data_IF_292407241386
#
_entry.id   IF_292407241386
#
_cell.length_a   1.000
_cell.length_b   1.000
_cell.length_c   1.000
_cell.angle_alpha   90.00
_cell.angle_beta   90.00
_cell.angle_gamma   90.00
#
_symmetry.space_group_name_H-M   'P 1'
#
loop_
_entity.id
_entity.type
_entity.pdbx_description
1 polymer ?
#
# COMPACT_ATOMS: atom_id res chain seq x y z
N UNK A 1 -10.94 5.14 14.13
CA UNK A 1 -9.59 5.05 14.83
C UNK A 1 -8.36 5.29 14.11
N UNK A 2 -7.54 5.86 14.71
CA UNK A 2 -6.48 6.06 13.93
C UNK A 2 -5.51 4.68 13.90
N UNK A 3 -5.00 3.85 13.09
CA UNK A 3 -4.59 3.33 12.61
C UNK A 3 -2.59 2.92 12.71
N UNK A 4 -1.80 2.04 13.31
CA UNK A 4 -0.43 2.41 13.15
C UNK A 4 -0.25 1.97 11.52
N UNK A 5 -1.22 1.60 10.74
CA UNK A 5 -0.85 1.84 8.85
C UNK A 5 -0.20 2.75 8.24
N UNK A 6 -0.55 3.80 8.74
CA UNK A 6 -0.47 5.06 8.08
C UNK A 6 1.19 5.73 8.24
N UNK A 7 1.29 5.21 9.66
CA UNK A 7 2.81 5.97 10.00
C UNK A 7 3.84 4.55 9.53
N UNK A 8 3.19 3.10 9.39
CA UNK A 8 3.86 2.08 8.44
C UNK A 8 4.24 1.96 7.26
N UNK A 9 3.40 2.80 6.67
CA UNK A 9 3.20 2.59 5.11
C UNK A 9 3.92 3.99 4.95
N UNK A 10 3.82 5.24 5.32
CA UNK A 10 4.70 6.34 5.44
C UNK A 10 6.36 5.83 5.80
N UNK A 11 6.87 5.38 6.75
CA UNK A 11 8.13 4.83 7.02
C UNK A 11 8.77 4.10 5.87
N UNK A 12 7.50 2.87 5.49
CA UNK A 12 8.51 1.79 4.47
C UNK A 12 8.61 2.31 3.06
N UNK A 13 7.48 3.66 2.61
CA UNK A 13 8.11 4.22 1.70
C UNK A 13 9.09 4.92 1.75
N UNK A 14 9.07 5.82 2.32
CA UNK A 14 10.74 6.34 3.11
C UNK A 14 11.32 5.75 2.70
N UNK A 15 11.86 4.32 3.34
CA UNK A 15 12.84 3.74 3.20
C UNK A 15 12.89 3.30 1.78
N UNK A 16 11.49 3.11 0.87
CA UNK A 16 12.11 2.61 -0.50
C UNK A 16 12.73 3.99 -0.85
N UNK A 17 12.75 4.81 -0.87
CA UNK A 17 13.06 6.25 -1.25
C UNK A 17 14.35 6.31 -1.09
N UNK A 18 14.27 6.20 -0.05
CA UNK A 18 16.20 6.44 0.46
C UNK A 18 16.63 4.65 -0.23
N UNK A 19 16.63 4.42 -0.74
CA UNK A 19 17.30 3.00 -1.08
C UNK A 19 17.18 3.06 -2.53
N UNK A 20 16.27 4.13 -3.19
CA UNK A 20 16.33 4.28 -4.52
C UNK A 20 17.67 5.16 -4.56
N UNK A 21 17.42 6.25 -4.19
CA UNK A 21 18.31 7.06 -4.04
C UNK A 21 19.82 6.69 -3.24
N UNK A 22 19.96 6.06 -2.84
CA UNK A 22 21.19 4.95 -1.75
C UNK A 22 21.97 4.55 -3.36
N UNK A 23 21.17 4.04 -4.29
CA UNK A 23 22.07 3.58 -5.42
C UNK A 23 21.21 1.99 -5.95
N UNK A 24 20.06 1.63 -4.96
CA UNK A 24 19.35 0.79 -5.28
C UNK A 24 19.78 -0.43 -4.70
N UNK A 25 20.74 -1.27 -6.21
CA UNK A 25 21.22 -2.56 -5.69
C UNK A 25 22.40 -2.75 -5.01
N UNK A 26 22.82 -1.00 -4.97
CA UNK A 26 24.68 -1.15 -4.48
C UNK A 26 24.66 -0.26 -3.90
N UNK A 27 23.99 -0.24 -2.61
CA UNK A 27 23.62 0.95 -1.50
C UNK A 27 25.08 1.18 -0.68
N UNK A 28 24.97 2.70 -0.67
CA UNK A 28 26.30 3.26 0.22
C UNK A 28 26.02 2.92 1.62
N UNK A 29 27.26 3.17 2.55
CA UNK A 29 26.92 2.65 4.00
C UNK A 29 26.27 3.74 4.74
N UNK A 30 25.99 5.32 4.25
CA UNK A 30 25.24 5.98 4.75
C UNK A 30 23.70 5.75 4.48
N UNK A 31 23.62 5.59 3.16
CA UNK A 31 22.41 5.70 2.98
C UNK A 31 21.30 3.94 3.02
N UNK A 32 22.65 2.80 3.57
CA UNK A 32 21.90 1.51 4.43
C UNK A 32 21.65 2.10 5.58
N UNK A 33 22.48 2.96 6.51
CA UNK A 33 22.26 3.57 7.83
C UNK A 33 21.28 4.32 7.68
N UNK A 34 20.25 5.01 7.01
CA UNK A 34 19.56 6.12 6.82
C UNK A 34 18.16 5.03 6.29
N UNK A 35 18.35 4.50 5.70
CA UNK A 35 17.30 3.20 5.52
C UNK A 35 17.36 2.43 7.01
N UNK A 36 18.12 1.62 7.26
CA UNK A 36 17.97 1.12 8.98
C UNK A 36 17.16 1.80 9.25
N UNK A 37 17.50 3.56 9.93
CA UNK A 37 16.94 3.98 10.66
C UNK A 37 15.34 4.34 10.18
N UNK A 38 15.13 4.75 9.39
CA UNK A 38 13.44 4.27 8.79
C UNK A 38 12.76 3.21 9.18
N UNK A 39 13.62 1.80 8.93
CA UNK A 39 12.97 0.56 9.31
C UNK A 39 12.48 0.30 10.34
N UNK A 40 13.52 0.95 11.40
CA UNK A 40 13.91 0.62 13.09
C UNK A 40 12.29 1.78 13.34
N UNK A 41 12.57 2.68 12.94
CA UNK A 41 11.47 3.63 13.09
C UNK A 41 9.76 2.80 12.73
N UNK A 42 9.75 2.47 11.42
CA UNK A 42 8.76 1.97 11.20
C UNK A 42 8.17 0.24 11.77
N UNK A 43 9.48 -0.13 12.61
CA UNK A 43 9.23 -1.68 13.63
C UNK A 43 8.61 -0.76 14.80
N UNK A 44 8.75 0.49 15.32
CA UNK A 44 8.43 1.18 16.65
C UNK A 44 7.02 1.21 15.93
N UNK A 45 6.28 1.35 14.67
CA UNK A 45 4.87 2.17 14.99
C UNK A 45 4.14 0.52 14.12
N UNK A 46 4.67 -0.33 13.80
CA UNK A 46 4.15 -1.57 13.18
C UNK A 46 4.61 -2.70 13.82
N UNK A 47 5.72 -3.12 14.59
CA UNK A 47 6.63 -4.20 14.82
C UNK A 47 7.68 -4.52 13.85
N UNK A 48 7.81 -6.01 13.60
CA UNK A 48 9.49 -6.55 12.47
C UNK A 48 8.63 -6.95 11.22
N UNK A 49 7.47 -6.70 11.02
CA UNK A 49 6.65 -6.18 9.79
C UNK A 49 7.80 -5.31 8.73
N UNK A 50 7.84 -4.27 9.61
CA UNK A 50 8.09 -2.50 9.11
C UNK A 50 9.78 -2.83 8.56
N UNK A 51 10.36 -4.21 9.47
CA UNK A 51 11.48 -4.29 8.61
C UNK A 51 11.94 -5.91 7.84
N UNK A 52 10.91 -6.59 8.29
CA UNK A 52 11.25 -7.74 7.58
C UNK A 52 10.69 -8.02 6.08
N UNK A 53 10.09 -7.20 5.78
CA UNK A 53 8.99 -7.22 4.35
C UNK A 53 9.96 -6.38 3.33
N UNK A 54 10.32 -5.19 3.55
CA UNK A 54 11.03 -4.64 3.00
C UNK A 54 12.44 -4.95 2.46
N UNK A 55 13.23 -5.78 3.64
CA UNK A 55 14.46 -6.48 2.93
C UNK A 55 14.03 -7.72 2.41
N UNK A 56 13.19 -8.40 3.05
CA UNK A 56 12.46 -9.69 1.51
C UNK A 56 12.27 -8.72 0.33
N UNK A 57 11.66 -7.98 -0.09
CA UNK A 57 11.88 -7.32 -0.93
C UNK A 57 12.87 -7.07 -2.20
N UNK A 58 13.85 -6.20 -1.15
CA UNK A 58 14.92 -5.60 -1.62
C UNK A 58 16.06 -7.32 -2.11
N UNK A 59 16.06 -7.97 -1.31
CA UNK A 59 17.05 -9.72 -1.31
C UNK A 59 16.05 -10.32 -2.85
N UNK A 60 14.99 -9.92 -2.72
CA UNK A 60 14.06 -11.02 -3.58
C UNK A 60 14.78 -9.59 -4.78
N UNK A 61 14.56 -8.67 -5.08
CA UNK A 61 15.05 -7.80 -6.20
C UNK A 61 16.70 -8.24 -6.15
N UNK A 62 17.49 -8.16 -5.41
CA UNK A 62 19.04 -8.57 -5.47
C UNK A 62 19.13 -9.70 -6.39
N UNK A 63 18.76 -10.44 -5.70
CA UNK A 63 18.82 -11.86 -6.30
C UNK A 63 18.35 -12.07 -7.56
N UNK A 64 16.97 -11.49 -7.89
CA UNK A 64 16.53 -11.89 -9.71
C UNK A 64 17.38 -10.96 -9.91
N UNK A 65 18.10 -9.82 -10.11
CA UNK A 65 19.02 -8.63 -10.85
C UNK A 65 20.24 -9.70 -11.15
N UNK A 66 20.41 -10.19 -10.44
CA UNK A 66 21.92 -11.08 -10.27
C UNK A 66 22.08 -12.29 -10.68
N UNK A 67 20.84 -12.87 -10.40
CA UNK A 67 20.70 -14.15 -11.04
C UNK A 67 20.63 -14.05 -12.86
N UNK A 68 19.93 -13.21 -12.90
CA UNK A 68 19.45 -12.85 -14.66
C UNK A 68 21.13 -12.53 -15.08
N UNK A 69 22.32 -12.15 -14.55
CA UNK A 69 23.22 -11.73 -15.23
C UNK A 69 24.33 -13.03 -15.18
N UNK A 70 23.81 -14.49 -14.51
CA UNK A 70 24.59 -15.50 -14.70
C UNK A 70 24.60 -16.78 -15.65
N UNK A 71 25.49 -17.40 -16.53
CA UNK A 71 24.52 -18.16 -16.96
C UNK A 71 24.84 -19.87 -16.16
N UNK A 72 25.91 -20.05 -15.45
CA UNK A 72 26.31 -21.22 -14.60
C UNK A 72 25.44 -21.43 -13.43
N UNK A 73 24.62 -22.61 -13.06
CA UNK A 73 24.09 -22.59 -11.73
C UNK A 73 24.56 -22.27 -10.17
N UNK A 74 25.82 -22.92 -10.40
CA UNK A 74 26.64 -22.43 -9.58
C UNK A 74 27.72 -20.56 -9.17
N UNK A 75 26.96 -20.38 -10.40
CA UNK A 75 27.60 -19.06 -10.72
C UNK A 75 26.56 -18.04 -10.41
N UNK A 76 25.22 -18.29 -11.01
CA UNK A 76 24.24 -17.70 -10.37
C UNK A 76 23.91 -17.67 -8.61
N UNK A 77 24.11 -18.43 -7.88
CA UNK A 77 24.07 -18.40 -6.41
C UNK A 77 24.81 -17.94 -5.71
N UNK A 78 26.64 -17.89 -6.82
CA UNK A 78 27.11 -16.93 -5.34
C UNK A 78 26.81 -15.55 -6.31
N UNK A 79 26.52 -15.05 -6.86
CA UNK A 79 26.00 -13.90 -7.71
C UNK A 79 24.62 -13.31 -6.93
N UNK A 80 23.91 -13.85 -6.15
CA UNK A 80 22.47 -13.57 -5.72
C UNK A 80 23.36 -13.18 -4.27
N UNK A 81 24.55 -14.18 -3.71
CA UNK A 81 24.56 -13.79 -2.40
C UNK A 81 25.19 -12.33 -2.19
N UNK A 82 26.55 -12.18 -3.30
CA UNK A 82 26.96 -10.87 -3.63
C UNK A 82 26.14 -9.60 -4.17
N UNK A 83 24.92 -9.86 -4.56
CA UNK A 83 23.68 -9.32 -5.04
C UNK A 83 23.26 -8.67 -3.77
N UNK A 84 23.19 -9.59 -2.71
CA UNK A 84 22.31 -9.26 -1.30
C UNK A 84 23.50 -8.99 -0.64
N UNK A 85 24.60 -9.16 -0.61
CA UNK A 85 25.90 -8.16 0.53
C UNK A 85 25.78 -7.06 -0.30
N UNK A 86 25.79 -6.55 -1.46
CA UNK A 86 25.59 -5.34 -2.32
C UNK A 86 24.69 -4.20 -1.29
N UNK A 87 23.64 -4.78 -0.62
CA UNK A 87 22.51 -4.35 -0.21
C UNK A 87 22.63 -3.49 1.26
N UNK A 88 23.47 -4.50 1.67
CA UNK A 88 24.69 -4.31 2.76
C UNK A 88 23.69 -4.29 4.01
N UNK A 89 22.42 -5.16 4.15
CA UNK A 89 21.83 -5.63 5.07
C UNK A 89 21.79 -5.64 6.43
N UNK A 90 23.50 -6.06 7.11
CA UNK A 90 23.94 -6.06 8.14
C UNK A 90 23.44 -4.51 8.82
N UNK A 91 24.01 -3.73 8.19
CA UNK A 91 24.60 -1.89 8.39
C UNK A 91 22.87 -1.37 8.82
N UNK A 92 22.05 -1.63 7.51
CA UNK A 92 20.31 -1.22 7.85
C UNK A 92 19.85 -2.30 9.27
N UNK A 93 20.01 -3.17 9.47
CA UNK A 93 19.74 -3.84 9.99
C UNK A 93 20.51 -3.28 11.81
N UNK A 94 21.66 -2.97 12.01
CA UNK A 94 22.34 -2.40 12.84
C UNK A 94 21.40 -1.03 12.92
N UNK A 95 21.14 -0.35 12.06
CA UNK A 95 20.40 0.71 12.14
C UNK A 95 19.15 0.79 12.89
N UNK A 96 18.37 -0.11 12.46
CA UNK A 96 17.28 -0.46 12.47
C UNK A 96 16.77 -1.04 14.42
N UNK A 97 17.93 -1.63 14.90
CA UNK A 97 17.91 -2.32 16.39
C UNK A 97 18.39 -0.66 16.57
N UNK A 98 19.12 0.08 16.49
CA UNK A 98 19.93 0.96 17.03
C UNK A 98 18.88 1.87 17.57
N UNK A 99 17.39 2.22 16.58
CA UNK A 99 16.52 3.06 16.47
C UNK A 99 15.63 2.10 17.63
N UNK A 100 15.11 1.09 17.55
CA UNK A 100 13.67 0.23 17.93
C UNK A 100 14.35 -0.41 19.33
N UNK A 101 15.44 -0.74 19.46
CA UNK A 101 15.92 -1.74 20.52
C UNK A 101 15.70 -0.50 22.21
N UNK A 102 16.16 0.86 22.36
CA UNK A 102 15.79 1.65 23.19
C UNK A 102 14.26 1.61 23.88
N UNK A 103 13.09 1.82 22.71
CA UNK A 103 11.85 1.15 23.44
C UNK A 103 11.47 -0.24 24.00
N UNK A 104 12.21 -1.10 22.91
CA UNK A 104 11.55 -2.70 23.14
C UNK A 104 12.13 -2.80 25.06
N UNK A 105 13.38 -2.05 25.22
CA UNK A 105 14.27 -2.61 26.23
C UNK A 105 13.42 -2.06 27.36
N UNK A 106 12.90 -0.88 27.35
CA UNK A 106 12.44 -0.23 28.50
C UNK A 106 11.05 -0.81 28.63
N UNK A 107 10.29 -1.22 27.74
CA UNK A 107 8.90 -1.75 27.78
C UNK A 107 9.23 -3.24 28.52
N UNK A 108 9.81 -3.74 28.39
CA UNK A 108 10.75 -4.86 28.41
C UNK A 108 10.57 -5.59 29.90
N UNK A 109 11.51 -4.15 30.34
CA UNK A 109 11.86 -4.43 31.79
C UNK A 109 10.58 -3.52 32.88
N UNK A 110 9.89 -3.11 32.25
CA UNK A 110 8.51 -2.44 33.02
C UNK A 110 7.50 -3.65 33.28
N UNK A 111 7.46 -4.39 32.25
CA UNK A 111 6.00 -5.08 31.98
C UNK A 111 6.82 -6.66 32.64
N UNK A 112 8.14 -6.42 33.13
CA UNK A 112 8.96 -8.01 33.58
C UNK A 112 8.89 -8.93 32.26
N UNK A 113 8.71 -8.28 31.01
CA UNK A 113 9.25 -9.32 29.97
C UNK A 113 7.44 -9.65 29.62
N UNK A 114 6.40 -9.56 30.08
CA UNK A 114 5.08 -9.74 29.59
C UNK A 114 5.15 -9.05 28.34
N UNK A 115 5.12 -7.68 28.33
CA UNK A 115 4.95 -7.11 26.58
C UNK A 115 5.40 -7.92 25.43
N UNK A 116 6.84 -7.96 25.72
CA UNK A 116 7.04 -8.65 24.02
C UNK A 116 6.84 -10.01 23.93
N UNK A 117 6.36 -10.92 25.26
CA UNK A 117 5.68 -12.51 25.01
C UNK A 117 4.84 -12.08 24.20
N UNK A 118 3.28 -11.25 25.16
CA UNK A 118 2.50 -11.03 24.16
C UNK A 118 2.04 -10.42 22.87
N UNK A 119 3.71 -9.71 22.45
CA UNK A 119 3.51 -8.69 21.24
C UNK A 119 4.10 -9.60 20.31
N UNK A 120 5.17 -10.40 20.48
CA UNK A 120 5.95 -11.32 19.25
C UNK A 120 5.18 -12.89 19.18
N UNK A 121 4.82 -13.11 20.21
CA UNK A 121 3.99 -14.72 20.40
C UNK A 121 2.87 -14.01 19.29
N UNK A 122 1.81 -13.58 20.18
CA UNK A 122 0.57 -13.19 19.87
C UNK A 122 0.11 -12.50 18.78
N UNK A 123 1.02 -11.17 18.33
CA UNK A 123 -0.05 -10.14 17.88
C UNK A 123 1.23 -10.47 16.71
N UNK A 124 1.86 -11.36 16.19
CA UNK A 124 2.83 -11.54 15.47
C UNK A 124 2.44 -12.96 14.67
N UNK A 125 3.30 -13.86 15.85
CA UNK A 125 3.35 -15.14 15.13
C UNK A 125 2.34 -15.77 15.16
N UNK A 126 1.23 -15.60 16.00
CA UNK A 126 -0.08 -16.65 16.16
C UNK A 126 -1.12 -15.85 15.08
N UNK A 127 -1.06 -14.73 15.13
CA UNK A 127 -2.25 -13.65 14.52
C UNK A 127 -1.37 -14.06 12.66
N UNK A 128 -0.25 -14.49 12.65
CA UNK A 128 -0.24 -15.24 11.18
C UNK A 128 -0.38 -16.74 10.85
N UNK A 129 -0.03 -17.26 11.75
CA UNK A 129 -0.35 -18.96 11.72
C UNK A 129 -1.31 -18.77 11.63
N UNK A 130 -2.63 -18.38 12.67
CA UNK A 130 -4.41 -18.79 12.68
C UNK A 130 -5.08 -17.50 12.51
N UNK A 131 -6.11 -17.68 12.16
CA UNK A 131 -6.96 -16.62 11.79
C UNK A 131 -8.00 -15.89 13.80
N UNK A 132 -7.69 -14.98 13.86
CA UNK A 132 -7.99 -14.35 15.31
C UNK A 132 -9.30 -13.45 15.13
N UNK A 133 -9.78 -13.40 15.61
CA UNK A 133 -11.14 -12.28 16.27
C UNK A 133 -11.86 -12.36 14.63
N UNK A 134 -12.39 -13.23 14.34
CA UNK A 134 -13.08 -13.99 13.11
C UNK A 134 -12.33 -13.30 11.48
N UNK A 135 -11.21 -12.89 11.79
CA UNK A 135 -10.73 -11.78 10.65
C UNK A 135 -10.16 -13.28 9.58
N UNK A 136 -10.43 -13.92 9.42
CA UNK A 136 -10.27 -14.67 8.12
C UNK A 136 -10.84 -13.92 6.76
N UNK A 137 -9.89 -14.91 5.37
CA UNK A 137 -10.57 -14.87 4.08
C UNK A 137 -9.88 -15.59 2.74
N UNK A 138 -10.52 -15.85 2.02
CA UNK A 138 -10.21 -16.49 1.11
C UNK A 138 -9.40 -16.21 0.15
N UNK A 139 -9.08 -16.65 -1.07
CA UNK A 139 -7.99 -16.55 -2.06
C UNK A 139 -8.10 -14.87 -2.91
N UNK A 140 -9.34 -14.67 -3.20
CA UNK A 140 -9.86 -13.30 -3.53
C UNK A 140 -10.03 -12.22 -2.41
N UNK A 141 -9.64 -12.38 -1.43
CA UNK A 141 -9.72 -11.29 -0.11
C UNK A 141 -8.94 -10.18 -0.67
N UNK A 142 -7.42 -10.09 -0.82
CA UNK A 142 -6.47 -9.27 -1.32
C UNK A 142 -6.88 -8.73 -2.45
N UNK A 143 -7.19 -9.46 -3.55
CA UNK A 143 -7.07 -9.10 -4.66
C UNK A 143 -8.80 -7.46 -4.91
N UNK A 144 -9.62 -8.52 -4.11
CA UNK A 144 -10.94 -7.35 -3.77
C UNK A 144 -10.25 -6.11 -2.86
N UNK A 145 -9.68 -6.23 -2.04
CA UNK A 145 -9.27 -5.04 -1.13
C UNK A 145 -8.39 -4.35 -1.66
N UNK A 146 -7.51 -4.85 -2.73
CA UNK A 146 -6.73 -3.66 -3.98
C UNK A 146 -7.43 -3.05 -4.49
N UNK A 147 -8.86 -3.45 -5.22
CA UNK A 147 -9.51 -2.98 -6.37
C UNK A 147 -10.15 -2.03 -5.56
N UNK A 148 -11.02 -2.10 -4.26
CA UNK A 148 -11.46 -1.28 -3.85
C UNK A 148 -10.68 0.38 -2.91
N UNK A 149 -8.68 -0.20 -3.14
CA UNK A 149 -8.13 0.38 -1.92
C UNK A 149 -7.76 1.57 -3.32
N UNK A 150 -7.01 0.81 -4.00
CA UNK A 150 -7.00 1.15 -5.64
C UNK A 150 -8.37 2.28 -6.53
N UNK A 151 -9.29 2.32 -6.26
CA UNK A 151 -10.29 2.84 -6.44
C UNK A 151 -9.54 4.53 -6.26
N UNK A 152 -10.53 5.31 -7.81
CA UNK A 152 -10.40 4.90 -9.05
C UNK A 152 -9.44 4.53 -9.99
N UNK A 153 -8.03 4.19 -9.68
CA UNK A 153 -7.28 4.05 -10.36
C UNK A 153 -7.15 2.16 -10.99
N UNK A 154 -8.35 1.74 -10.33
CA UNK A 154 -8.12 -0.45 -10.09
C UNK A 154 -8.99 -0.12 -11.26
N UNK A 155 -9.77 0.49 -12.16
CA UNK A 155 -10.81 0.56 -13.29
C UNK A 155 -9.10 0.47 -14.38
N UNK A 156 -8.01 0.67 -14.43
CA UNK A 156 -7.28 -0.17 -15.58
C UNK A 156 -6.02 -1.10 -14.63
N UNK A 157 -6.40 -1.69 -13.61
CA UNK A 157 -5.33 -2.78 -13.13
C UNK A 157 -5.30 -3.63 -13.84
N UNK A 158 -6.28 -4.50 -14.55
CA UNK A 158 -5.24 -5.53 -15.22
C UNK A 158 -4.61 -4.79 -16.67
N UNK A 159 -4.56 -3.94 -16.94
CA UNK A 159 -3.86 -3.49 -17.98
C UNK A 159 -2.51 -2.72 -17.51
N UNK A 160 -2.33 -2.36 -16.42
CA UNK A 160 -1.16 -2.36 -15.42
C UNK A 160 -1.04 -3.19 -15.21
N UNK A 161 -1.08 -4.29 -14.43
CA UNK A 161 -0.24 -5.70 -14.40
C UNK A 161 -0.16 -6.56 -16.03
N UNK A 162 -0.69 -6.27 -17.03
CA UNK A 162 -0.23 -6.72 -18.19
C UNK A 162 1.02 -5.63 -19.27
N UNK A 163 0.93 -4.62 -18.96
CA UNK A 163 2.16 -3.66 -19.08
C UNK A 163 2.98 -3.50 -18.68
N UNK A 164 3.12 -4.27 -16.87
CA UNK A 164 4.31 -4.08 -16.42
C UNK A 164 5.24 -5.48 -16.59
N UNK A 165 3.91 -6.78 -17.19
CA UNK A 165 4.77 -7.74 -17.87
C UNK A 165 5.26 -7.89 -18.98
N UNK A 166 4.83 -7.02 -19.47
CA UNK A 166 5.00 -6.42 -21.19
C UNK A 166 6.74 -5.52 -20.59
N UNK A 167 7.02 -5.08 -19.72
CA UNK A 167 8.23 -4.28 -19.74
C UNK A 167 8.85 -4.76 -18.59
N UNK A 168 9.05 -5.85 -18.11
CA UNK A 168 9.54 -6.89 -17.30
C UNK A 168 10.05 -7.98 -18.66
N UNK A 169 9.88 -8.41 -19.54
CA UNK A 169 10.08 -8.82 -20.14
C UNK A 169 11.13 -8.14 -21.66
N UNK A 170 11.26 -7.03 -21.45
CA UNK A 170 11.49 -6.08 -22.79
C UNK A 170 13.18 -6.23 -21.92
N UNK A 171 14.06 -5.73 -23.24
CA UNK A 171 15.35 -5.43 -23.18
C UNK A 171 16.03 -3.95 -22.42
N UNK A 172 15.39 -3.01 -22.48
CA UNK A 172 15.14 -2.28 -21.55
C UNK A 172 15.56 -2.03 -20.24
N UNK A 173 17.07 -2.13 -19.95
CA UNK A 173 17.51 -1.99 -18.50
C UNK A 173 17.67 -1.40 -17.30
N UNK A 174 16.91 -0.31 -17.78
CA UNK A 174 16.81 0.78 -16.57
C UNK A 174 14.95 0.12 -16.23
N UNK A 175 14.12 0.63 -17.11
CA UNK A 175 12.94 0.89 -16.98
C UNK A 175 12.58 -0.83 -16.52
N UNK A 176 13.01 -1.57 -17.01
CA UNK A 176 13.02 -3.54 -16.03
C UNK A 176 13.14 -3.30 -15.04
N UNK A 177 14.57 -2.82 -14.55
CA UNK A 177 15.21 -3.02 -13.47
C UNK A 177 13.61 -2.09 -12.02
N UNK A 178 13.57 -0.88 -13.00
CA UNK A 178 12.74 -0.07 -12.05
C UNK A 178 11.06 -0.93 -11.92
N UNK A 179 10.92 -1.34 -12.54
CA UNK A 179 9.32 -2.46 -12.26
C UNK A 179 9.71 -3.38 -11.94
N UNK A 180 10.80 -4.31 -11.72
CA UNK A 180 11.20 -5.33 -11.26
C UNK A 180 11.28 -5.04 -9.76
N UNK A 181 11.81 -3.93 -9.42
CA UNK A 181 11.90 -3.19 -7.79
C UNK A 181 10.17 -3.17 -7.37
N UNK A 182 8.98 -2.20 -8.02
CA UNK A 182 8.14 -1.62 -7.52
C UNK A 182 7.06 -3.63 -7.72
N UNK A 183 7.32 -4.59 -8.54
CA UNK A 183 6.96 -5.43 -8.76
C UNK A 183 7.45 -6.84 -7.26
N UNK A 184 8.42 -6.50 -7.35
CA UNK A 184 9.28 -7.34 -5.83
C UNK A 184 8.43 -6.62 -4.63
N UNK A 185 8.18 -5.40 -4.52
CA UNK A 185 7.53 -4.61 -3.39
C UNK A 185 6.65 -5.46 -3.42
N UNK A 186 5.45 -5.02 -4.37
CA UNK A 186 3.89 -5.86 -3.86
C UNK A 186 3.94 -6.78 -4.12
N UNK A 187 4.90 -7.99 -5.06
CA UNK A 187 4.30 -8.82 -4.59
C UNK A 187 4.48 -10.05 -3.27
N UNK A 188 6.01 -8.82 -2.78
CA UNK A 188 5.84 -9.35 -1.40
C UNK A 188 4.98 -9.29 -0.54
N UNK A 189 4.91 -7.93 0.10
CA UNK A 189 3.57 -7.77 0.69
C UNK A 189 2.22 -8.38 0.58
N UNK A 190 2.01 -8.63 -0.66
CA UNK A 190 0.43 -9.07 -1.32
C UNK A 190 0.93 -10.64 -0.96
N UNK A 191 1.94 -10.71 -1.15
CA UNK A 191 1.95 -12.62 -1.59
C UNK A 191 2.09 -13.45 0.16
N UNK A 192 3.03 -12.49 0.98
CA UNK A 192 3.19 -12.34 2.68
C UNK A 192 1.73 -12.40 3.33
N UNK A 193 0.95 -11.68 3.47
CA UNK A 193 -0.38 -11.69 3.81
C UNK A 193 -1.65 -12.32 3.11
N UNK A 194 -1.03 -12.81 1.42
CA UNK A 194 -1.97 -13.98 1.21
C UNK A 194 -2.33 -15.28 1.86
N UNK A 195 -1.11 -15.61 2.27
CA UNK A 195 -0.36 -16.48 3.26
C UNK A 195 -0.97 -16.41 4.81
N UNK A 196 -1.17 -15.42 5.47
CA UNK A 196 -1.47 -15.37 6.80
C UNK A 196 -3.19 -15.85 7.25
N UNK A 197 -3.17 -16.60 8.12
CA UNK A 197 -4.40 -16.36 8.81
C UNK A 197 -5.09 -15.48 8.74
N UNK A 198 -4.46 -15.01 9.86
CA UNK A 198 -5.73 -13.34 9.80
C UNK A 198 -5.20 -12.74 9.06
N UNK A 199 -6.66 -12.18 8.43
CA UNK A 199 -6.49 -11.29 7.19
C UNK A 199 -7.37 -9.68 7.10
N UNK A 200 -6.49 -8.51 7.53
CA UNK A 200 -7.41 -7.25 7.35
C UNK A 200 -6.82 -6.09 6.22
N UNK A 201 -8.01 -5.92 6.04
CA UNK A 201 -7.46 -5.11 4.52
C UNK A 201 -6.64 -3.78 4.57
N UNK A 202 -6.14 -3.62 5.76
CA UNK A 202 -4.42 -2.64 6.43
C UNK A 202 -3.31 -2.85 5.95
N UNK A 203 -3.08 -4.16 5.68
CA UNK A 203 -2.12 -5.41 5.56
C UNK A 203 -1.29 -4.93 4.45
N UNK A 204 -2.20 -5.00 3.78
CA UNK A 204 -1.57 -4.87 2.18
C UNK A 204 -1.68 -2.81 1.77
N UNK A 205 -1.68 -2.23 2.39
CA UNK A 205 -1.12 -1.11 2.11
C UNK A 205 0.12 -0.58 1.77
N UNK A 206 0.84 -0.98 2.54
CA UNK A 206 2.46 -0.95 2.16
C UNK A 206 2.71 -1.12 0.21
N UNK A 207 2.00 -1.98 0.32
CA UNK A 207 2.33 -2.19 -1.37
C UNK A 207 1.40 -1.38 -2.34
N UNK A 208 0.59 -0.24 -1.73
CA UNK A 208 0.11 0.50 -2.93
C UNK A 208 0.85 1.95 -3.67
N UNK A 209 2.07 1.97 -2.80
CA UNK A 209 3.03 3.10 -3.48
C UNK A 209 3.36 2.41 -4.91
N UNK A 210 3.91 0.84 -4.37
CA UNK A 210 4.59 0.02 -5.92
C UNK A 210 3.26 0.11 -6.68
N UNK A 211 2.18 -0.22 -6.73
CA UNK A 211 1.13 -0.01 -7.67
C UNK A 211 0.88 1.00 -8.26
N UNK A 212 0.65 2.25 -7.45
CA UNK A 212 0.65 3.98 -7.66
C UNK A 212 1.59 3.66 -9.09
N UNK A 213 3.14 3.76 -8.64
CA UNK A 213 4.43 3.72 -9.16
C UNK A 213 3.92 3.22 -10.71
N UNK A 214 3.27 1.75 -10.88
CA UNK A 214 2.99 1.09 -11.92
C UNK A 214 2.04 1.64 -12.84
N UNK A 215 1.34 2.13 -12.28
CA UNK A 215 0.05 2.79 -12.56
C UNK A 215 0.02 4.21 -13.37
N UNK A 216 1.45 5.10 -12.86
CA UNK A 216 1.59 6.45 -13.11
C UNK A 216 2.62 6.26 -14.54
N UNK A 217 3.33 4.65 -14.71
CA UNK A 217 3.95 3.72 -16.29
C UNK A 217 3.14 4.06 -16.87
N UNK A 218 2.33 3.22 -16.61
CA UNK A 218 0.84 3.04 -17.46
C UNK A 218 0.47 4.21 -18.36
N UNK A 219 0.12 4.87 -17.63
CA UNK A 219 -0.78 6.18 -17.92
C UNK A 219 0.25 6.86 -18.75
N UNK A 220 1.83 7.13 -18.33
CA UNK A 220 2.64 8.03 -19.20
C UNK A 220 2.83 7.13 -20.43
N UNK A 221 3.01 6.21 -20.12
CA UNK A 221 3.32 4.89 -21.76
C UNK A 221 1.44 5.64 -22.56
N UNK A 222 0.49 4.85 -21.76
CA UNK A 222 -0.18 5.38 -22.61
C UNK A 222 -0.95 6.62 -23.44
N UNK A 223 -0.26 8.00 -22.88
CA UNK A 223 -0.21 9.37 -23.37
C UNK A 223 0.87 9.22 -24.23
N UNK A 224 2.06 8.35 -23.91
CA UNK A 224 2.81 9.12 -25.37
C UNK A 224 2.63 7.68 -26.38
N UNK A 225 1.48 6.64 -26.30
CA UNK A 225 1.52 6.30 -27.51
C UNK A 225 2.42 4.86 -27.59
N UNK A 226 2.76 4.49 -26.22
CA UNK A 226 3.89 3.65 -25.83
C UNK A 226 3.76 2.29 -25.16
N UNK A 227 1.92 2.24 -25.31
CA UNK A 227 2.02 1.20 -24.16
C UNK A 227 1.90 -0.59 -25.47
N UNK A 228 2.31 -1.60 -24.87
CA UNK A 228 2.58 -2.80 -26.33
C UNK A 228 0.81 -3.06 -26.23
N UNK A 229 1.03 -4.02 -27.54
CA UNK A 229 -0.13 -4.58 -27.97
C UNK A 229 -0.79 -5.73 -26.57
N UNK A 230 -2.13 -5.18 -26.48
CA UNK A 230 -2.74 -5.86 -25.09
C UNK A 230 -3.30 -7.59 -25.65
N UNK A 231 -2.94 -8.51 -25.17
CA UNK A 231 -3.83 -9.91 -25.45
C UNK A 231 -5.20 -9.62 -26.12
N UNK A 232 -5.23 -10.73 -26.96
CA UNK A 232 -6.59 -10.75 -27.57
C UNK A 232 -6.64 -9.52 -28.67
N UNK A 233 -5.76 -8.67 -28.81
CA UNK A 233 -5.60 -7.65 -29.86
C UNK A 233 -6.90 -6.60 -29.20
N UNK A 234 -6.50 -6.29 -28.11
CA UNK A 234 -7.24 -5.06 -27.39
C UNK A 234 -6.16 -4.05 -27.35
N UNK A 235 -6.76 -2.94 -28.25
CA UNK A 235 -5.96 -1.72 -28.10
C UNK A 235 -6.05 -0.94 -26.68
N UNK A 236 -5.01 -0.14 -26.35
CA UNK A 236 -5.02 0.38 -25.00
C UNK A 236 -5.92 1.65 -24.92
N UNK A 237 -6.21 2.22 -26.77
CA UNK A 237 -7.97 3.23 -25.99
C UNK A 237 -8.58 2.46 -26.02
N UNK A 238 -9.00 1.56 -26.56
CA UNK A 238 -10.41 0.21 -26.46
C UNK A 238 -10.09 0.06 -24.57
N UNK A 239 -9.56 -0.07 -24.25
CA UNK A 239 -9.37 -0.35 -22.13
C UNK A 239 -9.74 1.03 -22.22
N UNK A 240 -8.93 2.15 -22.59
CA UNK A 240 -9.16 3.80 -21.68
C UNK A 240 -10.61 3.62 -21.53
N UNK A 241 -10.98 3.76 -22.90
CA UNK A 241 -13.03 3.87 -23.11
C UNK A 241 -13.66 2.90 -22.32
N UNK A 242 -12.99 1.94 -21.95
CA UNK A 242 -13.77 0.53 -20.97
C UNK A 242 -13.66 1.21 -19.55
N UNK A 243 -12.11 1.65 -19.42
CA UNK A 243 -12.35 2.60 -17.77
C UNK A 243 -12.83 3.71 -17.52
N UNK A 244 -13.06 4.78 -18.61
CA UNK A 244 -13.69 5.34 -18.62
C UNK A 244 -15.69 5.37 -18.15
N UNK A 245 -16.03 4.31 -19.09
CA UNK A 245 -17.40 3.59 -18.56
C UNK A 245 -17.40 3.17 -17.05
N UNK A 246 -16.68 1.76 -16.34
CA UNK A 246 -16.28 1.49 -15.69
C UNK A 246 -16.31 2.64 -14.48
N UNK A 247 -15.58 3.54 -14.88
CA UNK A 247 -15.75 5.23 -13.36
C UNK A 247 -16.94 5.56 -13.37
N UNK A 248 -17.76 5.72 -14.21
CA UNK A 248 -18.45 6.08 -14.59
C UNK A 248 -19.85 5.43 -13.93
N UNK A 249 -19.79 3.94 -14.47
CA UNK A 249 -21.10 2.85 -13.77
C UNK A 249 -20.62 3.29 -12.12
N UNK A 250 -19.28 2.90 -11.86
CA UNK A 250 -19.11 3.07 -10.28
C UNK A 250 -19.52 4.39 -9.80
N UNK A 251 -19.20 5.64 -10.63
CA UNK A 251 -19.67 6.63 -9.77
C UNK A 251 -21.52 7.16 -9.76
N UNK A 252 -21.91 6.28 -10.61
CA UNK A 252 -23.67 6.33 -10.33
C UNK A 252 -23.94 5.14 -9.36
N UNK A 253 -22.64 3.95 -8.92
CA UNK A 253 -23.33 3.23 -7.88
C UNK A 253 -22.99 3.75 -7.01
N UNK A 254 -22.04 4.52 -6.51
CA UNK A 254 -21.28 5.02 -5.14
C UNK A 254 -22.39 6.11 -4.87
N UNK A 255 -23.24 6.84 -6.18
CA UNK A 255 -24.17 7.97 -6.16
C UNK A 255 -25.32 7.52 -5.41
N UNK A 256 -26.12 5.97 -5.52
CA UNK A 256 -26.87 5.43 -4.95
C UNK A 256 -26.91 4.85 -4.47
N UNK A 257 -25.40 3.83 -3.82
CA UNK A 257 -25.42 3.02 -2.69
C UNK A 257 -25.25 3.91 -1.51
N UNK A 258 -24.18 4.76 -1.46
CA UNK A 258 -23.87 5.85 -0.07
C UNK A 258 -25.20 6.01 0.27
N UNK A 259 -25.96 6.84 -0.22
CA UNK A 259 -27.55 7.38 0.07
C UNK A 259 -28.06 6.42 1.08
N UNK A 260 -28.11 5.02 0.32
CA UNK A 260 -29.03 3.91 0.66
C UNK A 260 -28.56 3.40 1.74
N UNK A 261 -27.45 3.15 2.15
CA UNK A 261 -26.51 2.43 2.92
C UNK A 261 -26.86 4.05 4.09
N UNK A 262 -26.79 4.80 3.87
CA UNK A 262 -27.32 5.54 5.70
C UNK A 262 -28.31 5.86 5.49
N UNK A 263 -29.09 5.74 4.38
CA UNK A 263 -31.09 5.88 5.26
C UNK A 263 -31.21 4.79 5.79
N UNK A 264 -30.28 3.70 6.33
CA UNK A 264 -30.53 2.40 7.10
C UNK A 264 -29.84 2.45 8.18
N UNK A 265 -28.73 3.20 8.16
CA UNK A 265 -27.70 3.29 9.36
C UNK A 265 -27.77 4.91 9.87
N UNK A 266 -27.51 5.44 9.28
CA UNK A 266 -27.87 7.00 9.93
C UNK A 266 -29.01 7.81 8.90
N UNK A 267 -29.80 7.88 9.48
CA UNK A 267 -31.18 9.24 9.09
C UNK A 267 -30.36 10.63 8.38
N UNK A 268 -30.67 11.54 7.22
CA UNK A 268 -30.19 12.39 6.83
C UNK A 268 -28.78 12.08 5.92
N UNK A 269 -28.17 11.21 5.42
CA UNK A 269 -27.12 11.12 4.85
C UNK A 269 -27.21 10.92 3.23
N UNK A 270 -28.42 11.43 2.74
CA UNK A 270 -28.87 11.75 1.29
C UNK A 270 -27.90 12.47 0.72
N UNK A 271 -27.23 13.31 1.23
CA UNK A 271 -25.89 14.24 0.55
C UNK A 271 -24.71 13.49 0.44
N UNK A 272 -24.95 12.42 0.95
CA UNK A 272 -23.69 11.35 0.76
C UNK A 272 -23.36 11.11 -1.28
N UNK A 273 -24.57 11.21 -1.66
CA UNK A 273 -24.46 10.84 -3.14
C UNK A 273 -24.14 11.53 -3.49
N UNK A 274 -23.87 13.41 -3.29
CA UNK A 274 -22.79 13.68 -4.13
C UNK A 274 -21.36 13.09 -4.58
N UNK A 275 -20.83 12.28 -3.57
CA UNK A 275 -19.31 11.71 -3.85
C UNK A 275 -19.16 10.51 -5.24
N UNK A 276 -20.26 10.55 -5.30
CA UNK A 276 -20.54 9.66 -6.78
C UNK A 276 -20.80 10.20 -7.84
N UNK A 277 -20.99 11.67 -7.53
CA UNK A 277 -20.58 12.65 -8.58
C UNK A 277 -19.52 13.15 -9.51
N UNK A 278 -18.48 12.89 -7.87
CA UNK A 278 -17.28 13.07 -8.44
C UNK A 278 -16.38 12.14 -9.63
N UNK A 279 -16.34 11.15 -9.32
CA UNK A 279 -16.08 9.97 -10.52
C UNK A 279 -16.79 9.88 -11.62
N UNK A 280 -18.17 10.60 -11.75
CA UNK A 280 -18.74 10.28 -13.10
C UNK A 280 -18.38 12.34 -13.59
N UNK A 281 -18.16 12.70 -12.96
CA UNK A 281 -17.24 13.89 -13.38
C UNK A 281 -15.93 14.05 -14.54
N UNK A 282 -15.26 13.24 -13.48
CA UNK A 282 -13.95 12.41 -13.80
C UNK A 282 -14.13 11.84 -15.17
N UNK A 283 -15.07 10.81 -15.06
CA UNK A 283 -15.03 9.43 -16.12
C UNK A 283 -15.70 10.71 -17.46
N UNK A 284 -16.41 11.61 -17.59
CA UNK A 284 -17.10 12.64 -18.66
C UNK A 284 -15.97 13.23 -19.30
N UNK A 285 -15.37 13.91 -18.29
CA UNK A 285 -14.12 14.92 -18.67
C UNK A 285 -12.95 13.92 -19.06
N UNK A 286 -12.78 12.84 -18.69
CA UNK A 286 -11.52 12.09 -19.19
C UNK A 286 -11.66 11.42 -20.44
N UNK A 287 -12.97 11.01 -20.89
CA UNK A 287 -14.02 11.06 -22.39
C UNK A 287 -13.81 11.78 -23.18
N UNK A 288 -14.46 12.99 -23.09
CA UNK A 288 -13.92 13.76 -23.45
C UNK A 288 -12.72 14.20 -24.47
N UNK A 289 -11.72 14.64 -22.77
CA UNK A 289 -10.19 15.01 -22.98
C UNK A 289 -9.30 14.18 -24.19
N UNK A 290 -9.79 12.81 -23.71
CA UNK A 290 -9.56 10.99 -24.65
C UNK A 290 -9.68 11.10 -26.25
N UNK A 291 -10.82 12.17 -26.34
CA UNK A 291 -12.05 11.96 -27.81
C UNK A 291 -11.44 13.13 -28.25
N UNK A 292 -11.09 14.47 -27.62
CA UNK A 292 -10.13 15.94 -28.52
C UNK A 292 -8.36 15.14 -28.58
N UNK A 293 -7.86 14.07 -28.49
CA UNK A 293 -6.29 13.96 -28.64
C UNK A 293 -5.80 13.99 -27.74
N UNK A 294 -6.33 14.71 -26.88
CA UNK A 294 -5.32 15.40 -25.32
C UNK A 294 -5.59 13.90 -23.96
N UNK A 295 -4.57 12.97 -24.02
CA UNK A 295 -4.76 11.80 -23.35
C UNK A 295 -4.08 12.63 -21.68
N UNK A 296 -3.06 13.24 -21.78
CA UNK A 296 -2.84 14.01 -20.53
C UNK A 296 -3.92 14.84 -19.36
N UNK A 297 -4.96 15.24 -20.37
CA UNK A 297 -6.17 16.29 -19.96
C UNK A 297 -6.60 14.81 -19.41
N UNK A 298 -6.92 13.75 -19.88
CA UNK A 298 -7.90 13.00 -19.71
C UNK A 298 -7.39 12.46 -18.22
N UNK A 299 -6.07 11.95 -18.41
CA UNK A 299 -5.33 11.41 -16.65
C UNK A 299 -5.53 12.73 -15.73
N UNK A 300 -5.18 14.05 -15.73
CA UNK A 300 -5.08 14.98 -15.01
C UNK A 300 -6.60 15.16 -14.48
N UNK A 301 -8.11 14.67 -15.49
CA UNK A 301 -9.33 14.72 -14.73
C UNK A 301 -9.62 13.67 -14.08
N UNK A 302 -9.12 12.07 -14.35
CA UNK A 302 -9.13 11.39 -13.17
C UNK A 302 -8.22 11.23 -12.13
N UNK A 303 -6.90 11.58 -11.85
CA UNK A 303 -6.03 12.17 -10.92
C UNK A 303 -6.82 13.11 -9.65
N UNK A 304 -6.96 14.41 -10.48
CA UNK A 304 -8.26 15.33 -9.66
C UNK A 304 -9.43 15.23 -8.69
N UNK A 305 -10.23 14.14 -10.11
CA UNK A 305 -11.31 13.56 -9.53
C UNK A 305 -11.43 12.60 -8.77
N UNK A 306 -9.96 11.92 -8.91
CA UNK A 306 -9.89 10.53 -7.34
C UNK A 306 -8.92 11.17 -6.38
N UNK A 307 -8.28 12.50 -6.66
CA UNK A 307 -8.04 13.25 -4.62
C UNK A 307 -9.23 13.68 -4.29
N UNK A 308 -10.24 14.34 -5.36
CA UNK A 308 -11.41 15.13 -4.92
C UNK A 308 -11.95 14.10 -3.89
N UNK A 309 -12.32 12.79 -4.64
CA UNK A 309 -13.43 12.04 -3.89
C UNK A 309 -12.60 10.93 -2.81
N UNK A 310 -11.15 10.70 -2.88
CA UNK A 310 -10.60 10.32 -1.37
C UNK A 310 -10.78 11.50 -0.44
N UNK A 311 -10.44 12.83 -0.56
CA UNK A 311 -10.98 13.85 0.40
C UNK A 311 -11.82 13.68 0.64
N UNK A 312 -13.28 13.75 -0.22
CA UNK A 312 -13.99 13.72 0.03
C UNK A 312 -14.78 12.49 1.23
N UNK A 313 -14.55 11.42 0.78
CA UNK A 313 -14.79 10.18 1.71
C UNK A 313 -13.99 10.09 3.00
N UNK A 314 -12.75 10.74 3.23
CA UNK A 314 -12.15 10.65 4.09
C UNK A 314 -12.43 11.88 5.48
N UNK A 315 -12.87 12.74 4.82
CA UNK A 315 -13.06 13.90 5.51
C UNK A 315 -14.50 14.52 5.84
N UNK A 316 -15.26 14.64 5.04
CA UNK A 316 -16.15 14.78 5.60
C UNK A 316 -17.70 13.76 5.68
N UNK A 317 -17.29 13.31 4.88
CA UNK A 317 -18.01 11.48 4.88
C UNK A 317 -17.78 10.96 6.42
N UNK A 318 -16.59 10.16 6.19
CA UNK A 318 -15.86 9.85 7.59
C UNK A 318 -16.37 10.56 8.49
N UNK A 319 -16.28 11.60 8.75
CA UNK A 319 -16.67 12.87 10.07
C UNK A 319 -18.23 12.92 10.19
N UNK A 320 -18.88 12.68 9.14
CA UNK A 320 -20.30 12.67 9.87
C UNK A 320 -20.68 11.60 10.14
N UNK A 321 -20.82 10.29 9.32
CA UNK A 321 -20.20 8.57 9.97
C UNK A 321 -20.00 8.93 11.52
N UNK A 322 -18.88 9.77 11.90
CA UNK A 322 -18.07 9.22 13.42
C UNK A 322 -19.30 10.32 14.27
N UNK A 323 -19.65 11.09 13.30
CA UNK A 323 -20.84 11.55 14.71
C UNK A 323 -22.16 11.06 14.83
N UNK A 324 -22.55 10.40 13.82
CA UNK A 324 -23.91 9.89 13.99
C UNK A 324 -23.93 8.36 14.62
N UNK A 325 -22.99 7.26 14.24
CA UNK A 325 -22.68 6.30 14.82
C UNK A 325 -21.22 5.85 15.12
N UNK A 326 -20.60 6.74 16.11
CA UNK A 326 -19.40 7.10 16.50
C UNK A 326 -19.53 6.49 18.07
N UNK A 327 -18.41 5.42 18.52
CA UNK A 327 -18.29 5.46 19.70
C UNK A 327 -18.40 6.71 20.72
N UNK A 328 -17.83 8.16 19.74
CA UNK A 328 -17.43 9.09 21.19
C UNK A 328 -18.51 9.12 22.17
N UNK A 329 -20.20 8.83 22.13
CA UNK A 329 -20.88 9.15 23.31
C UNK A 329 -20.69 8.14 23.76
N UNK A 330 -20.57 7.14 23.32
CA UNK A 330 -20.43 5.55 24.57
C UNK A 330 -18.98 5.99 25.62
N UNK A 331 -18.03 6.88 24.72
CA UNK A 331 -16.62 6.99 25.55
C UNK A 331 -17.18 8.62 26.52
N UNK A 332 -17.78 9.23 25.84
CA UNK A 332 -17.68 10.18 26.75
C UNK A 332 -18.62 9.78 28.18
N UNK A 333 -19.15 8.71 27.95
CA UNK A 333 -20.20 8.04 29.04
C UNK A 333 -19.29 7.34 29.66
N UNK A 334 -17.95 6.49 29.30
CA UNK A 334 -17.20 6.09 30.32
C UNK A 334 -16.55 6.76 31.66
N UNK A 335 -16.44 6.12 32.92
CA UNK A 335 -15.75 7.02 33.83
C UNK A 335 -13.98 7.36 33.54
N UNK A 336 -13.65 8.09 34.39
CA UNK A 336 -12.15 8.59 34.33
C UNK A 336 -10.98 6.97 34.42
N UNK A 337 -10.28 6.96 33.25
CA UNK A 337 -9.15 5.74 33.57
C UNK A 337 -8.22 5.85 34.82
N UNK A 338 -8.48 4.73 35.74
CA UNK A 338 -7.58 4.87 37.16
C UNK A 338 -6.41 5.37 36.67
N UNK A 339 -5.88 6.16 37.85
CA UNK A 339 -4.46 6.89 38.03
C UNK A 339 -3.55 5.85 37.58
N UNK A 340 -3.54 4.52 37.87
CA UNK A 340 -2.51 3.48 37.15
C UNK A 340 -1.97 3.02 36.00
N UNK A 341 -3.22 3.96 35.19
CA UNK A 341 -3.07 3.24 33.68
C UNK A 341 -3.14 4.68 33.25
N UNK A 342 -2.75 5.96 33.47
CA UNK A 342 -2.84 7.75 33.15
C UNK A 342 -0.89 7.45 31.97
N UNK A 343 -0.49 6.76 31.73
CA UNK A 343 0.66 6.84 30.79
C UNK A 343 0.34 6.25 30.07
N UNK A 344 -1.36 5.12 29.90
CA UNK A 344 -1.19 4.48 28.12
C UNK A 344 -2.35 5.37 27.57
N UNK A 345 -2.64 6.87 28.34
CA UNK A 345 -3.94 7.25 27.47
C UNK A 345 -3.33 8.85 27.83
N UNK A 346 -2.44 9.45 26.70
CA UNK A 346 -1.77 10.34 26.51
C UNK A 346 -2.90 11.34 25.84
N UNK A 347 -3.73 11.05 25.25
CA UNK A 347 -5.29 11.55 24.78
C UNK A 347 -5.82 11.42 25.76
N UNK A 348 -6.16 12.43 26.46
CA UNK A 348 -7.26 12.83 27.58
C UNK A 348 -8.35 13.22 26.24
N UNK A 349 -9.02 12.69 25.93
CA UNK A 349 -10.37 13.53 25.10
C UNK A 349 -11.15 14.06 25.87
N UNK A 350 -10.90 15.41 26.55
CA UNK A 350 -11.92 16.54 26.50
C UNK A 350 -13.40 16.25 26.16
#
# INVERSE_FOLDING_TARGET
>A
AATPDAALEFLVTLALWLFVRGGGTAVTRSSALAVGAALGAAALAKGPVGVVLPLVAWCLLAALTAGAAATEPASRAAACVRGVAGLRPGWMLAAAVAVAAPWYALVTARTAGGWPRGFFLIHNVERFARPLEGHSGGILYYPGVLCVGLFPWSIVLAAVLVHAAGILRARDDERRRGMLLVACWAATWIGVFSCAGTKLPGYVWPAYPALAIATGVYFEDWARGRVAALPWGWSAERVMRLAWCILAIAGCGVAVALPWAASRAAPGGGWLGIAGCIPLAAAALAWRSHTAGRPRHAIAAVACGGCLFTATLAAPVAEWFSRTQGPREIVAGLPAPPASFAWACLWNVP
#
